data_IF_505701371569
#
_entry.id   IF_505701371569
#
_cell.length_a   1.000
_cell.length_b   1.000
_cell.length_c   1.000
_cell.angle_alpha   90.00
_cell.angle_beta   90.00
_cell.angle_gamma   90.00
#
_symmetry.space_group_name_H-M   'P 1'
#
loop_
_entity.id
_entity.type
_entity.pdbx_description
1 polymer ?
#
# COMPACT_ATOMS: atom_id res chain seq x y z
N UNK A 1 21.08 -53.92 54.08
CA UNK A 1 19.91 -53.46 53.25
C UNK A 1 19.97 -52.29 53.67
N UNK A 2 20.07 -51.96 54.95
CA UNK A 2 20.03 -50.35 55.57
C UNK A 2 20.38 -49.33 54.42
N UNK A 3 21.79 -49.40 54.29
CA UNK A 3 22.40 -49.10 53.14
C UNK A 3 21.94 -48.54 51.81
N UNK A 4 21.35 -49.37 51.69
CA UNK A 4 20.60 -49.07 50.18
C UNK A 4 19.51 -48.15 49.76
N UNK A 5 18.94 -48.27 50.95
CA UNK A 5 17.77 -47.20 51.52
C UNK A 5 18.14 -46.11 51.56
N UNK A 6 19.41 -45.49 52.17
CA UNK A 6 19.62 -44.18 51.68
C UNK A 6 20.38 -43.17 50.85
N UNK A 7 20.48 -44.32 49.66
CA UNK A 7 21.41 -43.92 48.25
C UNK A 7 19.85 -43.12 47.68
N UNK A 8 18.92 -44.30 47.78
CA UNK A 8 17.93 -43.81 47.14
C UNK A 8 17.25 -42.55 47.29
N UNK A 9 17.36 -42.33 49.03
CA UNK A 9 16.13 -40.73 49.03
C UNK A 9 17.71 -39.70 49.28
N UNK A 10 18.40 -39.66 48.79
CA UNK A 10 19.64 -38.65 48.23
C UNK A 10 19.37 -38.37 46.75
N UNK A 11 19.24 -39.06 46.08
CA UNK A 11 18.57 -38.83 44.68
C UNK A 11 16.81 -38.52 44.28
N UNK A 12 16.39 -38.61 45.50
CA UNK A 12 14.78 -37.58 45.31
C UNK A 12 15.04 -36.36 45.34
N UNK A 13 15.95 -35.94 46.42
CA UNK A 13 15.66 -34.14 47.22
C UNK A 13 16.32 -33.32 45.80
N UNK A 14 16.94 -33.84 44.62
CA UNK A 14 17.32 -33.06 43.85
C UNK A 14 16.88 -32.47 42.71
N UNK A 15 16.12 -32.65 42.52
CA UNK A 15 14.65 -32.47 40.90
C UNK A 15 13.17 -31.42 41.85
N UNK A 16 13.64 -30.30 41.57
CA UNK A 16 12.78 -29.47 40.73
C UNK A 16 13.79 -28.21 40.75
N UNK A 17 14.65 -27.86 40.63
CA UNK A 17 15.31 -26.77 40.12
C UNK A 17 15.16 -26.09 38.65
N UNK A 18 14.50 -26.74 37.63
CA UNK A 18 14.03 -26.54 36.64
C UNK A 18 13.30 -25.92 35.96
N UNK A 19 12.71 -25.24 36.58
CA UNK A 19 11.49 -24.13 36.30
C UNK A 19 11.42 -23.21 37.54
N UNK A 20 12.55 -22.00 37.49
CA UNK A 20 12.85 -21.14 37.46
C UNK A 20 12.02 -20.13 36.43
N UNK A 21 10.94 -19.75 36.47
CA UNK A 21 9.89 -18.95 35.88
C UNK A 21 10.78 -17.84 36.22
N UNK A 22 10.91 -17.33 34.79
CA UNK A 22 11.67 -16.35 33.90
C UNK A 22 10.72 -14.70 34.39
N UNK A 23 10.61 -14.66 35.61
CA UNK A 23 10.74 -13.40 36.84
C UNK A 23 11.33 -11.97 36.93
N UNK A 24 11.13 -11.61 35.47
CA UNK A 24 11.62 -10.08 35.02
C UNK A 24 10.37 -9.58 34.86
N UNK A 25 10.28 -8.19 35.44
CA UNK A 25 9.41 -6.73 35.71
C UNK A 25 8.35 -7.20 34.07
N UNK A 26 7.60 -7.17 34.01
CA UNK A 26 6.47 -7.40 33.06
C UNK A 26 6.75 -6.74 31.83
N UNK A 27 7.33 -7.29 30.48
CA UNK A 27 7.66 -6.41 29.31
C UNK A 27 6.59 -6.86 28.36
N UNK A 28 5.59 -5.51 27.80
CA UNK A 28 5.10 -5.29 26.73
C UNK A 28 5.84 -5.60 25.51
N UNK A 29 5.70 -6.61 25.15
CA UNK A 29 6.38 -6.99 23.69
C UNK A 29 5.40 -6.72 22.64
N UNK A 30 5.60 -5.61 21.56
CA UNK A 30 4.49 -4.90 21.00
C UNK A 30 5.01 -6.27 19.48
N UNK A 31 4.61 -7.67 20.03
CA UNK A 31 4.70 -8.49 18.62
C UNK A 31 4.40 -7.95 16.91
N UNK A 32 3.24 -7.51 16.96
CA UNK A 32 2.82 -6.80 15.91
C UNK A 32 1.91 -5.76 15.88
N UNK A 33 1.55 -4.48 14.74
CA UNK A 33 0.72 -3.71 14.76
C UNK A 33 -0.31 -3.88 13.33
N UNK A 34 -1.32 -4.15 14.18
CA UNK A 34 -2.93 -4.68 13.23
C UNK A 34 -2.69 -3.42 12.26
N UNK A 35 -1.90 -3.52 11.46
CA UNK A 35 -2.17 -2.34 10.35
C UNK A 35 -3.39 -2.54 9.16
N UNK A 36 -4.94 -1.62 9.19
CA UNK A 36 -5.64 -1.98 8.90
C UNK A 36 -5.27 -0.85 7.46
N UNK A 37 -5.22 -1.85 5.52
CA UNK A 37 -4.92 -0.93 4.93
C UNK A 37 -5.85 -0.32 4.21
N UNK A 38 -5.29 1.47 4.13
CA UNK A 38 -6.37 2.25 3.84
C UNK A 38 -7.04 2.31 2.35
N UNK A 39 -8.10 2.01 2.03
CA UNK A 39 -8.83 1.77 0.56
C UNK A 39 -8.54 2.97 -0.35
N UNK A 40 -8.02 2.61 -1.34
CA UNK A 40 -7.67 3.87 -2.43
C UNK A 40 -8.07 2.93 -3.43
N UNK A 41 -8.40 4.37 -4.89
CA UNK A 41 -8.80 4.14 -5.66
C UNK A 41 -7.54 4.38 -6.59
N UNK A 42 -6.74 3.66 -7.51
CA UNK A 42 -6.36 4.18 -8.77
C UNK A 42 -7.35 4.35 -10.07
N UNK A 43 -7.72 5.34 -10.31
CA UNK A 43 -8.47 5.81 -11.23
C UNK A 43 -7.33 5.73 -12.43
N UNK A 44 -8.15 5.19 -13.56
CA UNK A 44 -7.72 4.91 -14.94
C UNK A 44 -6.72 6.00 -15.47
N UNK A 45 -5.62 6.33 -15.31
CA UNK A 45 -4.94 7.05 -16.11
C UNK A 45 -5.26 7.63 -17.86
N UNK A 46 -5.60 8.65 -18.12
CA UNK A 46 -5.80 8.96 -19.17
C UNK A 46 -4.99 9.43 -20.29
N UNK A 47 -5.25 8.87 -21.14
CA UNK A 47 -3.95 8.66 -22.32
C UNK A 47 -4.20 10.68 -22.77
N UNK A 48 -3.34 11.81 -23.03
CA UNK A 48 -3.23 12.96 -23.47
C UNK A 48 -3.37 12.84 -25.23
N UNK A 49 -2.43 11.38 -25.62
CA UNK A 49 -2.28 11.55 -26.93
C UNK A 49 -2.88 9.99 -27.22
N UNK A 50 -3.25 10.05 -28.82
CA UNK A 50 -3.04 8.44 -28.86
C UNK A 50 -2.19 7.58 -28.98
N UNK A 51 -1.34 7.72 -28.80
CA UNK A 51 0.29 6.80 -28.78
C UNK A 51 0.57 6.37 -27.31
N UNK A 52 -0.29 7.26 -26.27
CA UNK A 52 0.06 6.80 -24.60
C UNK A 52 -0.72 5.87 -23.99
N UNK A 53 -1.64 5.63 -25.07
CA UNK A 53 -3.05 4.65 -24.36
C UNK A 53 -2.78 3.80 -24.44
N UNK A 54 -1.56 2.70 -24.63
CA UNK A 54 -1.33 1.61 -23.83
C UNK A 54 -0.16 1.74 -22.44
N UNK A 55 0.45 2.67 -22.54
CA UNK A 55 0.97 3.31 -22.00
C UNK A 55 0.27 3.66 -20.47
N UNK A 56 -0.93 4.50 -20.45
CA UNK A 56 -1.63 4.95 -19.74
C UNK A 56 -2.45 3.65 -19.07
N UNK A 57 -2.74 2.58 -19.40
CA UNK A 57 -2.86 1.34 -18.93
C UNK A 57 -2.33 0.51 -18.49
N UNK A 58 -1.02 0.38 -18.62
CA UNK A 58 0.29 -0.15 -18.18
C UNK A 58 0.77 0.15 -16.51
N UNK A 59 1.14 1.83 -17.12
CA UNK A 59 1.38 2.71 -15.47
C UNK A 59 0.35 2.71 -14.52
N UNK A 60 -0.98 3.12 -14.82
CA UNK A 60 -2.02 2.69 -14.25
C UNK A 60 -2.02 1.35 -13.55
N UNK A 61 -1.38 0.40 -14.17
CA UNK A 61 -1.72 -1.38 -13.44
C UNK A 61 -0.30 -1.53 -12.28
N UNK A 62 1.23 -0.72 -13.03
CA UNK A 62 1.91 -0.47 -11.91
C UNK A 62 1.93 0.16 -10.76
N UNK A 63 1.23 1.78 -10.71
CA UNK A 63 0.81 2.22 -9.61
C UNK A 63 0.14 1.36 -8.66
N UNK A 64 -1.06 0.66 -9.09
CA UNK A 64 -1.89 -0.16 -8.43
C UNK A 64 -1.19 -0.92 -7.72
N UNK A 65 -0.27 -1.73 -8.28
CA UNK A 65 -0.04 -2.76 -8.00
C UNK A 65 1.27 -2.40 -6.72
N UNK A 66 2.12 -1.65 -6.84
CA UNK A 66 3.44 -0.92 -5.71
C UNK A 66 2.20 -0.32 -4.97
N UNK A 67 1.72 0.41 -4.72
CA UNK A 67 0.54 0.55 -3.63
C UNK A 67 0.06 -0.78 -3.03
N UNK A 68 -0.76 -1.33 -3.70
CA UNK A 68 -1.08 -3.02 -2.96
C UNK A 68 -0.12 -3.82 -2.48
N UNK A 69 1.27 -3.64 -3.11
CA UNK A 69 2.34 -4.28 -2.60
C UNK A 69 2.90 -3.97 -1.45
N UNK A 70 2.51 -2.44 -1.21
CA UNK A 70 3.30 -1.61 0.25
C UNK A 70 2.53 -2.55 1.66
N UNK A 71 1.31 -3.47 1.08
CA UNK A 71 0.52 -3.95 2.47
C UNK A 71 -0.45 -2.20 3.02
N UNK A 72 -0.11 -1.32 2.85
CA UNK A 72 -0.60 -0.04 3.42
C UNK A 72 -1.69 0.25 2.82
N UNK A 73 -2.35 -0.04 1.49
CA UNK A 73 -3.40 0.10 0.52
C UNK A 73 -3.94 -0.83 0.49
N UNK A 74 -5.71 -0.61 -0.26
CA UNK A 74 -5.73 -2.31 -0.30
C UNK A 74 -7.21 -1.62 -1.61
N UNK A 75 -6.90 -1.82 -2.90
CA UNK A 75 -7.17 -1.31 -3.93
C UNK A 75 -9.13 -1.54 -3.82
N UNK A 76 -9.64 -0.40 -4.26
CA UNK A 76 -10.91 -0.88 -4.49
C UNK A 76 -11.27 -0.89 -5.92
N UNK A 77 -12.30 -2.07 -6.37
CA UNK A 77 -12.55 -2.53 -7.92
C UNK A 77 -13.16 -1.48 -8.23
N UNK A 78 -12.74 -1.64 -9.51
CA UNK A 78 -13.17 -0.28 -10.83
C UNK A 78 -14.32 -0.68 -11.29
N UNK A 79 -15.22 -1.88 -10.47
CA UNK A 79 -16.77 -1.90 -11.09
C UNK A 79 -17.77 -1.28 -9.79
N UNK A 80 -16.98 -0.77 -8.90
CA UNK A 80 -17.53 -0.26 -7.66
C UNK A 80 -17.56 1.25 -8.03
N UNK A 81 -16.62 1.84 -9.27
CA UNK A 81 -16.96 3.28 -9.15
C UNK A 81 -17.87 4.03 -9.79
N UNK A 82 -18.08 4.95 -8.80
CA UNK A 82 -19.95 5.35 -9.58
C UNK A 82 -19.63 6.52 -10.37
N UNK A 83 -18.12 6.98 -10.38
CA UNK A 83 -17.87 8.40 -11.12
C UNK A 83 -16.48 8.32 -11.37
N UNK A 84 -16.69 9.10 -12.79
CA UNK A 84 -15.35 8.63 -13.65
C UNK A 84 -14.83 9.67 -14.25
N UNK A 85 -13.24 10.09 -13.96
CA UNK A 85 -12.36 10.95 -13.96
C UNK A 85 -12.12 11.16 -15.85
N UNK A 86 -12.30 12.23 -15.84
CA UNK A 86 -13.14 12.44 -17.82
C UNK A 86 -11.72 13.43 -18.04
N UNK A 87 -10.61 14.42 -16.75
CA UNK A 87 -9.49 15.07 -17.10
C UNK A 87 -9.05 15.16 -16.18
N UNK A 88 -7.46 15.98 -16.27
CA UNK A 88 -6.62 15.93 -14.73
C UNK A 88 -7.24 17.21 -14.02
N UNK A 89 -7.87 18.00 -14.94
CA UNK A 89 -8.25 19.37 -13.96
C UNK A 89 -9.59 19.13 -13.51
N UNK A 90 -10.65 17.80 -14.28
CA UNK A 90 -11.65 17.66 -13.70
C UNK A 90 -12.27 18.16 -12.05
N UNK A 91 -13.39 18.32 -11.68
CA UNK A 91 -13.62 18.48 -10.14
C UNK A 91 -13.83 17.06 -9.92
N UNK A 92 -13.45 16.69 -8.29
CA UNK A 92 -13.93 15.90 -8.09
C UNK A 92 -15.13 15.61 -7.41
N UNK A 93 -15.83 14.36 -7.80
CA UNK A 93 -16.83 14.49 -6.79
C UNK A 93 -16.68 13.15 -5.87
N UNK A 94 -16.29 13.86 -4.72
CA UNK A 94 -16.41 13.17 -3.57
C UNK A 94 -17.34 12.58 -3.09
N UNK A 95 -18.16 13.10 -3.17
CA UNK A 95 -19.49 12.17 -2.62
C UNK A 95 -19.42 10.60 -3.24
N UNK A 96 -19.35 10.60 -4.42
CA UNK A 96 -19.25 9.27 -4.96
C UNK A 96 -17.97 8.07 -4.54
N UNK A 97 -17.13 8.64 -4.10
CA UNK A 97 -15.92 8.39 -4.08
C UNK A 97 -16.06 7.73 -2.15
N UNK A 98 -16.36 8.46 -1.64
CA UNK A 98 -16.95 8.58 0.09
C UNK A 98 -17.91 7.17 -0.20
N UNK A 99 -19.02 7.08 -1.04
CA UNK A 99 -19.93 6.24 -0.94
C UNK A 99 -19.54 4.89 -1.52
N UNK A 100 -18.71 4.76 -2.09
CA UNK A 100 -17.74 3.45 -1.91
C UNK A 100 -16.49 3.03 -0.99
N UNK A 101 -16.46 3.96 -0.09
CA UNK A 101 -15.58 3.46 0.99
C UNK A 101 -14.07 4.23 0.55
N UNK A 102 -13.93 4.74 -0.53
CA UNK A 102 -12.52 5.24 -0.66
C UNK A 102 -12.15 5.98 -0.14
N UNK A 103 -10.41 6.17 0.71
CA UNK A 103 -10.40 7.12 1.69
C UNK A 103 -9.08 7.73 0.57
N UNK A 104 -8.21 7.53 -0.32
CA UNK A 104 -7.50 8.06 -1.25
C UNK A 104 -7.74 7.78 -2.46
N UNK A 105 -7.99 8.54 -3.35
CA UNK A 105 -7.74 8.85 -5.12
C UNK A 105 -6.93 8.93 -5.80
N UNK A 106 -6.03 8.23 -6.57
CA UNK A 106 -5.22 8.81 -7.60
C UNK A 106 -5.46 8.80 -8.44
N UNK A 107 -4.99 10.15 -9.12
CA UNK A 107 -5.99 10.44 -11.02
C UNK A 107 -4.11 10.53 -11.59
N UNK A 108 -4.24 10.51 -12.85
CA UNK A 108 -3.14 10.80 -13.70
C UNK A 108 -3.46 11.10 -15.16
N UNK A 109 -3.21 11.46 -16.21
CA UNK A 109 -2.74 11.57 -17.26
C UNK A 109 -1.12 11.44 -18.30
N UNK A 110 -1.35 10.42 -18.95
CA UNK A 110 0.00 9.90 -19.46
C UNK A 110 0.23 10.48 -21.14
N UNK A 111 1.36 11.23 -21.59
CA UNK A 111 1.00 12.05 -22.82
C UNK A 111 2.97 11.02 -23.37
N UNK A 112 2.60 11.29 -24.25
CA UNK A 112 3.73 10.76 -25.36
C UNK A 112 3.67 11.97 -26.20
N UNK A 113 5.50 12.58 -26.17
CA UNK A 113 5.92 13.77 -27.10
C UNK A 113 6.14 13.38 -27.79
N UNK A 114 6.34 14.51 -29.25
CA UNK A 114 6.93 13.97 -30.33
C UNK A 114 8.40 13.64 -30.24
N UNK A 115 9.07 14.18 -29.50
CA UNK A 115 10.50 13.56 -28.63
C UNK A 115 10.80 12.32 -28.47
N UNK A 116 9.67 11.49 -28.37
CA UNK A 116 9.13 10.12 -28.03
C UNK A 116 10.18 10.19 -25.89
N UNK A 117 9.26 10.89 -25.46
CA UNK A 117 9.22 11.31 -24.05
C UNK A 117 7.57 11.22 -24.06
N UNK A 118 7.99 9.49 -22.54
CA UNK A 118 6.49 9.92 -21.85
C UNK A 118 6.73 10.44 -20.33
N UNK A 119 5.95 11.38 -20.63
CA UNK A 119 5.27 12.21 -19.49
C UNK A 119 3.63 11.87 -18.83
N UNK A 120 4.18 11.45 -17.49
CA UNK A 120 3.03 11.40 -16.42
C UNK A 120 2.90 12.41 -15.49
N UNK A 121 1.47 12.91 -15.70
CA UNK A 121 1.30 13.69 -14.39
C UNK A 121 0.47 12.89 -13.42
N UNK A 122 0.40 13.50 -12.52
CA UNK A 122 -0.78 12.84 -11.08
C UNK A 122 -1.38 13.24 -9.92
N UNK A 123 -1.92 12.89 -9.60
CA UNK A 123 -2.62 13.95 -8.70
C UNK A 123 -3.43 12.63 -7.74
N UNK A 124 -3.20 13.11 -6.12
CA UNK A 124 -3.88 12.25 -4.91
C UNK A 124 -4.71 13.01 -4.47
N UNK A 125 -6.07 12.38 -3.93
CA UNK A 125 -7.00 13.30 -3.14
C UNK A 125 -7.05 12.55 -2.14
N UNK A 126 -7.09 13.21 -0.72
CA UNK A 126 -7.88 12.97 0.24
C UNK A 126 -9.82 13.14 -0.43
N UNK A 127 -9.87 11.59 0.25
CA UNK A 127 -11.70 11.58 -0.36
C UNK A 127 -12.37 12.26 1.45
N UNK A 128 -11.24 11.66 2.19
CA UNK A 128 -12.15 12.17 3.64
C UNK A 128 -12.25 13.56 3.78
N UNK A 129 -11.17 14.13 3.63
CA UNK A 129 -11.27 15.65 4.12
C UNK A 129 -11.71 16.59 2.92
N UNK A 130 -12.14 15.57 1.32
CA UNK A 130 -12.64 16.37 0.44
C UNK A 130 -11.55 17.26 -0.36
N UNK A 131 -10.08 17.40 -0.03
CA UNK A 131 -9.03 18.03 -0.66
C UNK A 131 -8.01 17.09 -1.41
N UNK A 132 -7.36 18.10 -2.15
CA UNK A 132 -6.19 17.70 -3.25
C UNK A 132 -5.21 17.45 -1.98
N UNK A 133 -3.89 16.74 -2.06
CA UNK A 133 -2.91 16.61 -1.33
C UNK A 133 -1.65 17.37 -2.04
N UNK A 134 -1.99 18.70 -2.38
CA UNK A 134 -1.05 19.03 -3.03
C UNK A 134 -1.38 19.32 -4.43
N UNK A 135 -0.38 20.31 -5.38
CA UNK A 135 -0.94 20.54 -6.47
C UNK A 135 -1.09 19.60 -7.58
N UNK A 136 -0.10 17.70 -7.27
CA UNK A 136 0.02 17.25 -8.22
C UNK A 136 1.35 17.08 -8.79
N UNK A 137 1.88 16.11 -9.25
CA UNK A 137 3.44 16.25 -9.43
C UNK A 137 3.20 15.41 -10.80
N UNK A 138 4.65 15.80 -11.69
CA UNK A 138 4.99 15.17 -13.16
C UNK A 138 6.47 14.56 -13.08
N UNK A 139 6.21 13.16 -13.91
CA UNK A 139 7.35 12.63 -14.00
C UNK A 139 7.78 12.59 -15.41
N UNK A 140 8.75 12.17 -16.00
CA UNK A 140 9.09 11.96 -17.26
C UNK A 140 10.33 11.26 -17.38
N UNK A 141 10.36 10.31 -18.45
CA UNK A 141 11.00 9.14 -19.62
C UNK A 141 11.02 8.89 -20.54
N UNK A 142 12.18 8.51 -20.91
CA UNK A 142 11.92 7.34 -22.72
C UNK A 142 10.72 6.54 -22.40
N UNK A 143 10.38 6.14 -23.36
CA UNK A 143 9.76 4.75 -23.54
C UNK A 143 10.05 3.48 -23.21
N UNK A 144 11.52 3.28 -23.37
CA UNK A 144 11.90 1.75 -22.67
C UNK A 144 12.30 1.72 -21.23
N UNK A 145 11.77 3.40 -20.80
CA UNK A 145 12.20 3.18 -19.07
C UNK A 145 10.63 3.29 -18.26
N UNK A 146 9.74 3.35 -19.32
CA UNK A 146 8.32 3.64 -18.51
C UNK A 146 7.93 2.89 -17.40
N UNK A 147 8.26 1.72 -17.20
CA UNK A 147 8.59 1.19 -15.97
C UNK A 147 8.92 1.88 -14.09
N UNK A 148 9.96 2.42 -14.93
CA UNK A 148 10.60 3.46 -13.68
C UNK A 148 10.19 4.20 -13.34
N UNK A 149 9.18 4.98 -14.70
CA UNK A 149 8.52 6.14 -14.60
C UNK A 149 6.87 5.74 -13.51
N UNK A 150 6.71 4.98 -13.80
CA UNK A 150 5.50 4.40 -13.35
C UNK A 150 5.60 3.87 -11.59
N UNK A 151 7.10 3.01 -11.28
CA UNK A 151 7.64 2.92 -10.00
C UNK A 151 7.97 4.15 -8.94
N UNK A 152 7.49 5.47 -9.89
CA UNK A 152 8.27 6.37 -9.15
C UNK A 152 6.81 7.65 -8.72
N UNK A 153 5.81 7.23 -9.40
CA UNK A 153 4.32 7.74 -9.28
C UNK A 153 4.08 6.53 -7.82
N UNK A 154 4.14 5.70 -7.21
CA UNK A 154 3.79 4.81 -6.67
C UNK A 154 4.49 5.47 -5.06
#
# INVERSE_FOLDING_TARGET
MKFLVACLAVLMLGLPAVAQERSGPLRIEITQGVIEPVPIAVAPFLAETPAATEYAAQITAVVASDLVGTGLFRDVPKDAYVSQVTSFDAAVAYADWRAINVEALVTGTVTLTTDNRLVVKFRLFDIFTGAPLGDGLQFAGDTNSWRRVAHKVA
#
